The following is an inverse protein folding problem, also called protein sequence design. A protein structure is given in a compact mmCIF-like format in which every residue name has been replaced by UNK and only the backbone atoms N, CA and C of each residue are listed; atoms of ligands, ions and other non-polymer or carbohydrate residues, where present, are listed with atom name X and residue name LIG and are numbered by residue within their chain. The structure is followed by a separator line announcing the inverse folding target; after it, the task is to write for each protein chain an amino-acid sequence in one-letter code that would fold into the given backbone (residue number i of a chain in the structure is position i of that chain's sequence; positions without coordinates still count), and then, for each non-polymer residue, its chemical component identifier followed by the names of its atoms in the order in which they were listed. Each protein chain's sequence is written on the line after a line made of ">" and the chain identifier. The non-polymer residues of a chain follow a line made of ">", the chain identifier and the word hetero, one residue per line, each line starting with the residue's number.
data_IF_261531935699
#
_entry.id   IF_261531935699
#
_cell.length_a   1.000
_cell.length_b   1.000
_cell.length_c   1.000
_cell.angle_alpha   90.00
_cell.angle_beta   90.00
_cell.angle_gamma   90.00
#
_symmetry.space_group_name_H-M   'P 1'
#
loop_
_entity.id
_entity.type
_entity.pdbx_description
1 polymer ?
#
# COMPACT_ATOMS: atom_id res chain seq x y z
N UNK A 1 -9.45 28.19 19.43
CA UNK A 1 -8.54 28.76 18.61
C UNK A 1 -7.72 27.47 17.64
N UNK A 2 -7.02 26.87 18.45
CA UNK A 2 -5.76 25.85 18.02
C UNK A 2 -6.70 24.62 17.94
N UNK A 3 -7.24 23.79 18.92
CA UNK A 3 -8.01 22.87 18.86
C UNK A 3 -9.09 22.81 18.21
N UNK A 4 -9.73 23.70 17.83
CA UNK A 4 -11.14 23.79 17.08
C UNK A 4 -11.06 23.50 15.67
N UNK A 5 -9.97 23.53 14.98
CA UNK A 5 -9.70 23.17 13.74
C UNK A 5 -9.64 21.82 13.52
N UNK A 6 -8.87 21.13 13.72
CA UNK A 6 -8.56 19.82 14.52
C UNK A 6 -9.90 18.72 13.77
N UNK A 7 -11.18 19.28 14.49
CA UNK A 7 -12.11 18.80 14.83
C UNK A 7 -13.42 18.81 13.60
N UNK A 8 -12.40 19.34 12.58
CA UNK A 8 -13.46 20.11 11.43
C UNK A 8 -13.44 19.00 9.88
N UNK A 9 -12.01 18.10 9.62
CA UNK A 9 -11.33 17.11 8.67
C UNK A 9 -11.67 15.77 8.87
N UNK A 10 -13.05 15.14 9.23
CA UNK A 10 -13.25 14.07 9.85
C UNK A 10 -14.26 13.06 8.69
N UNK A 11 -13.84 13.48 7.55
CA UNK A 11 -15.11 12.60 6.59
C UNK A 11 -13.94 11.79 5.89
N UNK A 12 -13.47 10.88 5.58
CA UNK A 12 -12.69 9.89 4.74
C UNK A 12 -11.25 10.55 4.58
N UNK A 13 -10.21 10.04 5.90
CA UNK A 13 -9.06 10.08 5.84
C UNK A 13 -8.80 8.45 5.51
N UNK A 14 -8.45 8.05 4.39
CA UNK A 14 -8.58 6.79 3.90
C UNK A 14 -6.82 6.79 5.13
N UNK A 15 -6.87 5.27 5.81
CA UNK A 15 -5.33 4.79 6.46
C UNK A 15 -4.72 4.56 5.43
N UNK A 16 -3.48 4.92 4.94
CA UNK A 16 -2.02 4.33 4.20
C UNK A 16 -1.25 4.21 5.20
N UNK A 17 -0.93 3.55 5.02
CA UNK A 17 0.43 2.64 5.38
C UNK A 17 1.55 1.63 4.71
N UNK A 18 2.91 2.71 4.83
CA UNK A 18 3.73 2.32 3.83
C UNK A 18 4.60 1.69 4.57
N UNK A 19 5.17 0.50 3.92
CA UNK A 19 5.35 -0.72 4.27
C UNK A 19 6.43 -1.16 3.54
N UNK A 20 7.66 -1.74 4.14
CA UNK A 20 9.10 -2.15 3.36
C UNK A 20 9.25 -3.28 4.04
N UNK A 21 9.91 -4.27 2.88
CA UNK A 21 10.41 -6.13 3.06
C UNK A 21 12.26 -5.86 3.09
N UNK A 22 12.63 -4.07 2.64
CA UNK A 22 13.43 -3.66 2.80
C UNK A 22 13.95 -3.03 3.82
N UNK A 23 15.54 -3.96 4.90
CA UNK A 23 15.74 -3.40 6.05
C UNK A 23 16.05 -1.86 5.96
N UNK A 24 16.94 -1.39 4.65
CA UNK A 24 17.60 -0.20 4.46
C UNK A 24 16.63 0.84 4.68
N UNK A 25 14.86 0.53 3.97
CA UNK A 25 14.18 1.49 3.74
C UNK A 25 13.35 1.83 5.38
N UNK A 26 13.15 0.75 6.13
CA UNK A 26 12.50 1.18 7.29
C UNK A 26 12.83 2.18 8.11
N UNK A 27 12.21 2.53 8.61
CA UNK A 27 12.46 4.03 8.98
C UNK A 27 12.75 5.47 8.54
N UNK A 28 12.21 5.09 7.21
CA UNK A 28 12.65 6.34 6.11
C UNK A 28 11.40 7.20 6.59
N UNK A 29 11.48 8.68 6.12
CA UNK A 29 10.73 9.63 6.06
C UNK A 29 10.35 9.77 4.66
N UNK A 30 9.18 9.83 4.48
CA UNK A 30 8.99 10.27 2.91
C UNK A 30 7.52 11.29 3.29
N UNK A 31 6.85 11.26 2.22
CA UNK A 31 6.14 12.01 1.91
C UNK A 31 4.44 11.89 1.24
N UNK A 32 3.42 11.32 2.09
CA UNK A 32 2.12 10.90 1.55
C UNK A 32 1.20 12.41 1.42
N UNK A 33 0.61 12.75 0.24
CA UNK A 33 -0.37 13.44 0.21
C UNK A 33 -0.05 14.94 1.08
N UNK A 34 0.95 15.38 0.47
CA UNK A 34 1.34 16.55 1.31
C UNK A 34 1.21 16.41 2.70
N UNK A 35 1.30 15.19 3.55
CA UNK A 35 1.70 14.85 4.80
C UNK A 35 3.51 14.17 5.34
N UNK A 36 3.99 14.21 6.17
CA UNK A 36 5.19 13.45 6.28
C UNK A 36 4.58 11.98 7.02
N UNK A 37 4.94 10.83 6.16
CA UNK A 37 4.67 9.27 6.47
C UNK A 37 6.15 8.68 6.54
N UNK A 38 6.19 7.90 7.87
CA UNK A 38 6.94 6.42 8.13
C UNK A 38 7.03 5.68 6.91
N UNK A 39 7.89 4.78 6.72
CA UNK A 39 8.44 3.76 6.41
C UNK A 39 8.30 2.91 7.61
N UNK A 40 7.05 1.70 7.76
CA UNK A 40 7.11 0.82 8.13
C UNK A 40 8.04 -0.73 7.82
N UNK A 41 8.41 -1.61 8.60
CA UNK A 41 8.66 -3.17 8.43
C UNK A 41 7.18 -3.07 7.59
N UNK A 42 7.55 -4.22 7.14
CA UNK A 42 6.46 -5.03 6.31
C UNK A 42 6.51 -6.22 7.45
N UNK A 43 4.94 -6.64 7.58
CA UNK A 43 4.68 -8.02 8.67
C UNK A 43 3.21 -8.29 8.19
N UNK A 44 3.10 -9.85 8.26
CA UNK A 44 2.07 -10.21 7.78
C UNK A 44 0.03 -9.62 8.34
N UNK A 45 0.67 -9.42 9.97
CA UNK A 45 -0.30 -8.79 10.14
C UNK A 45 -0.81 -7.05 10.20
N UNK A 46 0.69 -6.66 9.58
CA UNK A 46 0.77 -5.43 9.35
C UNK A 46 -0.73 -4.97 8.59
N UNK A 47 -0.93 -5.81 7.29
CA UNK A 47 -2.30 -6.06 6.36
C UNK A 47 -3.91 -6.05 7.15
N UNK A 48 -3.51 -6.31 8.45
CA UNK A 48 -5.08 -6.32 9.24
C UNK A 48 -5.92 -4.82 8.43
N UNK A 49 -7.20 -5.24 8.15
CA UNK A 49 -8.26 -3.88 7.95
C UNK A 49 -7.60 -3.48 6.79
N UNK A 50 -6.78 -3.33 6.21
CA UNK A 50 -6.02 -2.86 4.48
C UNK A 50 -7.43 -3.48 3.32
N UNK A 51 -8.24 -2.74 3.28
CA UNK A 51 -8.83 -2.72 1.86
C UNK A 51 -8.51 -3.49 0.40
N UNK A 52 -7.08 -2.91 0.09
CA UNK A 52 -6.42 -2.35 -1.16
C UNK A 52 -4.76 -2.31 -0.44
N UNK A 53 -3.73 -3.20 -1.19
CA UNK A 53 -2.39 -3.47 -0.82
C UNK A 53 -1.80 -3.05 -2.39
N UNK A 54 -0.89 -2.10 -2.84
CA UNK A 54 -0.12 -1.47 -4.14
C UNK A 54 1.07 -2.24 -3.55
N UNK A 55 1.53 -3.04 -4.89
CA UNK A 55 2.73 -4.00 -4.85
C UNK A 55 3.74 -3.33 -5.78
N UNK A 56 4.73 -2.64 -5.15
CA UNK A 56 5.41 -1.25 -6.04
C UNK A 56 6.64 -1.15 -6.29
N UNK A 57 7.42 -2.46 -5.85
CA UNK A 57 8.93 -3.49 -5.94
C UNK A 57 8.77 -4.08 -7.34
N UNK A 58 9.99 -4.99 -7.31
CA UNK A 58 10.36 -6.01 -8.28
C UNK A 58 9.12 -7.18 -8.07
N UNK A 59 8.82 -7.92 -9.05
CA UNK A 59 7.65 -8.82 -8.72
C UNK A 59 8.64 -9.66 -8.17
N UNK A 60 9.61 -10.91 -8.29
CA UNK A 60 10.65 -11.67 -7.37
C UNK A 60 10.49 -11.20 -5.71
N UNK A 61 10.44 -9.87 -5.63
CA UNK A 61 10.39 -9.49 -3.92
C UNK A 61 9.41 -9.31 -3.66
N UNK A 62 7.89 -9.20 -4.33
CA UNK A 62 6.50 -8.70 -3.98
C UNK A 62 5.50 -9.86 -4.27
N UNK A 63 5.81 -11.23 -5.27
CA UNK A 63 5.04 -12.47 -4.79
C UNK A 63 4.89 -13.42 -3.88
N UNK A 64 6.21 -13.46 -3.06
CA UNK A 64 5.28 -14.08 -1.84
C UNK A 64 4.48 -13.46 -0.63
N UNK A 65 4.65 -12.24 -0.81
CA UNK A 65 3.63 -11.53 -0.07
C UNK A 65 1.88 -11.92 -0.33
N UNK A 66 1.98 -12.39 -1.45
CA UNK A 66 0.78 -12.29 -2.44
C UNK A 66 -0.57 -13.45 -1.53
N UNK A 67 0.31 -14.45 -0.90
CA UNK A 67 -0.19 -15.26 -0.07
C UNK A 67 -0.83 -14.76 1.72
N UNK A 68 0.39 -13.65 2.12
CA UNK A 68 -0.41 -12.81 2.81
C UNK A 68 -1.32 -11.61 3.18
N UNK A 69 -2.26 -11.81 1.64
CA UNK A 69 -3.26 -11.03 1.64
C UNK A 69 -4.47 -11.55 2.18
N UNK A 70 -5.38 -10.80 3.49
CA UNK A 70 -6.25 -10.91 3.71
C UNK A 70 -7.70 -11.23 2.55
N UNK A 71 -8.66 -12.29 2.92
CA UNK A 71 -9.39 -12.53 2.73
C UNK A 71 -10.30 -11.17 2.41
N UNK A 72 -10.51 -11.00 0.91
CA UNK A 72 -11.53 -9.70 0.44
C UNK A 72 -10.14 -8.22 0.67
N UNK A 73 -9.46 -8.53 0.73
CA UNK A 73 -8.49 -7.48 0.19
C UNK A 73 -8.03 -7.53 -1.07
N UNK A 74 -8.06 -6.49 -1.79
CA UNK A 74 -7.59 -6.21 -3.21
C UNK A 74 -6.02 -6.00 -3.13
N UNK A 75 -4.99 -6.80 -4.04
CA UNK A 75 -3.93 -6.73 -4.56
C UNK A 75 -3.58 -6.13 -5.61
N UNK A 76 -2.82 -4.65 -5.69
CA UNK A 76 -2.78 -3.59 -6.77
C UNK A 76 -1.06 -4.10 -7.69
N UNK A 77 -0.53 -5.19 -8.38
CA UNK A 77 0.85 -5.66 -8.72
C UNK A 77 1.03 -4.37 -9.69
N UNK A 78 1.78 -2.83 -9.16
CA UNK A 78 2.40 -2.02 -9.98
C UNK A 78 3.88 -2.32 -10.59
N UNK A 79 4.01 -3.44 -9.98
CA UNK A 79 5.46 -4.15 -10.72
C UNK A 79 6.14 -4.20 -11.97
N UNK A 80 7.23 -3.48 -11.97
CA UNK A 80 7.69 -3.01 -13.63
C UNK A 80 8.03 -4.47 -14.38
N UNK A 81 8.23 -5.57 -13.96
CA UNK A 81 8.50 -6.73 -14.36
C UNK A 81 7.50 -8.05 -14.21
N UNK A 82 6.24 -7.36 -14.04
CA UNK A 82 4.54 -8.28 -13.92
C UNK A 82 4.61 -8.47 -15.08
N UNK A 83 4.00 -9.66 -15.11
CA UNK A 83 3.28 -10.89 -16.01
C UNK A 83 2.05 -10.97 -15.98
N UNK A 84 1.17 -12.00 -17.09
CA UNK A 84 0.33 -12.39 -16.54
C UNK A 84 -0.69 -13.54 -15.72
N UNK A 85 0.91 -13.90 -15.39
CA UNK A 85 0.83 -14.70 -14.07
C UNK A 85 0.35 -14.63 -12.96
N UNK A 86 1.29 -13.02 -12.83
CA UNK A 86 1.20 -12.21 -11.54
C UNK A 86 -0.67 -11.61 -10.98
N UNK A 87 -1.04 -12.11 -12.05
CA UNK A 87 -2.41 -11.07 -11.90
C UNK A 87 -3.23 -11.06 -13.46
N UNK A 88 -4.26 -10.03 -13.17
CA UNK A 88 -5.44 -9.54 -14.54
C UNK A 88 -4.55 -8.25 -14.65
N UNK A 89 -4.33 -8.22 -16.19
CA UNK A 89 -3.77 -6.97 -16.73
C UNK A 89 -5.58 -5.99 -16.74
N UNK A 90 -5.12 -5.13 -15.95
CA UNK A 90 -6.08 -3.89 -16.44
C UNK A 90 -6.06 -2.80 -16.46
N UNK A 91 -6.38 -2.08 -17.55
CA UNK A 91 -5.71 -0.52 -18.10
C UNK A 91 -7.38 -0.09 -17.83
N UNK A 92 -7.55 1.70 -17.26
CA UNK A 92 -8.98 1.59 -16.93
C UNK A 92 -9.13 2.28 -18.26
N UNK A 93 -10.43 2.26 -18.56
CA UNK A 93 -11.30 2.43 -19.87
C UNK A 93 -10.94 1.57 -21.22
N UNK A 94 -10.19 0.60 -20.88
CA UNK A 94 -9.63 -0.54 -21.69
C UNK A 94 -10.30 -1.96 -22.07
N UNK A 95 -10.03 -2.22 -20.14
CA UNK A 95 -10.49 -3.83 -20.24
C UNK A 95 -11.23 -3.88 -18.75
N UNK A 96 -12.32 -3.99 -18.83
CA UNK A 96 -13.22 -4.25 -17.70
C UNK A 96 -13.98 -5.77 -17.37
#
# INVERSE_FOLDING_TARGET
>A
ELTETIAGRGRHRREVRLLSTIPEEVGSLTALADSPALVSAYEPDSLRGISTVYFCGPIAANRPLFGDLPAGTTGVVLSPDATTEDGVPVVAGVNT
#
